data_IF_195921797415
#
_entry.id   IF_195921797415
#
_cell.length_a   1.000
_cell.length_b   1.000
_cell.length_c   1.000
_cell.angle_alpha   90.00
_cell.angle_beta   90.00
_cell.angle_gamma   90.00
#
_symmetry.space_group_name_H-M   'P 1'
#
loop_
_entity.id
_entity.type
_entity.pdbx_description
1 polymer ?
#
# COMPACT_ATOMS: atom_id res chain seq x y z
N UNK A 1 1.41 -16.03 -2.62
CA UNK A 1 0.65 -17.04 -1.39
C UNK A 1 0.01 -15.72 -0.37
N UNK A 2 -0.81 -16.87 -0.22
CA UNK A 2 -1.95 -16.01 0.76
C UNK A 2 -1.58 -16.60 1.94
N UNK A 3 -0.60 -16.32 3.48
CA UNK A 3 0.21 -16.28 4.17
C UNK A 3 0.30 -15.20 4.79
N UNK A 4 0.41 -14.78 5.93
CA UNK A 4 0.43 -14.38 6.68
C UNK A 4 2.09 -13.99 6.61
N UNK A 5 2.85 -12.30 6.69
CA UNK A 5 4.47 -12.15 6.59
C UNK A 5 4.40 -12.52 5.26
N UNK A 6 4.11 -13.26 4.61
CA UNK A 6 5.31 -13.26 3.08
C UNK A 6 4.79 -12.02 2.03
N UNK A 7 3.69 -11.41 2.78
CA UNK A 7 3.45 -10.56 1.64
C UNK A 7 4.95 -9.09 0.96
N UNK A 8 6.41 -8.83 2.34
CA UNK A 8 6.68 -8.74 2.00
C UNK A 8 8.16 -8.88 1.16
N UNK A 9 7.84 -10.19 0.81
CA UNK A 9 9.05 -10.69 -0.07
C UNK A 9 8.52 -10.46 -1.84
N UNK A 10 6.87 -10.26 -1.93
CA UNK A 10 6.79 -9.76 -2.97
C UNK A 10 6.76 -8.16 -3.01
N UNK A 11 7.11 -7.39 -2.32
CA UNK A 11 7.05 -5.67 -2.27
C UNK A 11 8.73 -5.72 -2.74
N UNK A 12 9.34 -6.54 -1.91
CA UNK A 12 10.96 -6.24 -2.21
C UNK A 12 10.99 -6.67 -3.59
N UNK A 13 10.40 -7.81 -4.05
CA UNK A 13 11.04 -8.20 -5.39
C UNK A 13 10.03 -7.26 -6.43
N UNK A 14 9.10 -6.32 -6.05
CA UNK A 14 8.36 -5.66 -7.15
C UNK A 14 8.88 -4.14 -7.31
N UNK A 15 8.62 -3.72 -8.59
CA UNK A 15 9.20 -2.15 -8.50
C UNK A 15 8.23 -1.38 -8.41
N UNK A 16 6.73 -2.03 -8.57
CA UNK A 16 5.20 -0.98 -7.93
C UNK A 16 4.74 -2.23 -7.34
N UNK A 17 3.54 -2.08 -6.92
CA UNK A 17 2.31 -2.73 -5.89
C UNK A 17 1.46 -1.90 -5.94
N UNK A 18 -0.39 -2.63 -5.93
CA UNK A 18 -1.44 -1.34 -5.59
C UNK A 18 -1.87 -2.13 -4.23
N UNK A 19 -1.96 -1.58 -3.27
CA UNK A 19 -2.29 -1.50 -1.95
C UNK A 19 -3.97 -1.87 -2.29
N UNK A 20 -4.60 -2.67 -1.91
CA UNK A 20 -6.13 -3.14 -2.06
C UNK A 20 -6.81 -2.02 -1.21
N UNK A 21 -7.99 -2.85 -0.95
CA UNK A 21 -9.23 -1.94 -0.06
C UNK A 21 -9.95 -0.79 -0.64
N UNK A 22 -8.81 0.20 -1.95
CA UNK A 22 -8.56 1.41 -2.07
C UNK A 22 -9.86 1.56 -3.02
N UNK A 23 -10.36 0.59 -3.95
CA UNK A 23 -11.05 0.85 -5.38
C UNK A 23 -12.45 1.27 -4.95
N UNK A 24 -12.99 0.79 -4.24
CA UNK A 24 -14.29 1.38 -3.37
C UNK A 24 -13.96 1.21 -2.35
N UNK A 25 -15.72 1.91 -0.94
CA UNK A 25 -15.41 2.74 -0.47
C UNK A 25 -15.52 2.03 0.53
N UNK A 26 -14.65 1.50 1.22
CA UNK A 26 -13.57 0.70 2.20
C UNK A 26 -12.86 1.39 2.83
N UNK A 27 -11.86 1.89 2.55
CA UNK A 27 -10.99 2.75 3.29
C UNK A 27 -9.44 2.78 3.07
N UNK A 28 -9.29 1.93 1.99
CA UNK A 28 -7.75 0.99 1.84
C UNK A 28 -7.07 0.45 3.11
N UNK A 29 -6.46 -0.04 2.85
CA UNK A 29 -5.07 -0.33 3.11
C UNK A 29 -3.85 0.29 4.10
N UNK A 30 -3.03 -0.36 4.86
CA UNK A 30 -1.78 0.40 5.47
C UNK A 30 -0.52 0.48 4.11
N UNK A 31 -0.02 1.44 4.11
CA UNK A 31 0.81 1.55 3.13
C UNK A 31 1.98 1.67 3.63
N UNK A 32 2.26 1.30 4.77
CA UNK A 32 3.97 1.22 5.25
C UNK A 32 4.67 0.35 5.00
N UNK A 33 3.72 -0.71 5.06
CA UNK A 33 4.69 -2.35 4.02
C UNK A 33 5.65 -2.22 2.98
N UNK A 34 4.69 -1.82 1.76
CA UNK A 34 5.25 -1.35 0.48
C UNK A 34 6.23 -0.23 0.85
N UNK A 35 5.96 0.66 1.15
CA UNK A 35 6.60 2.21 1.51
C UNK A 35 8.02 1.42 1.89
N UNK A 36 8.26 1.13 2.68
CA UNK A 36 9.45 0.48 3.55
C UNK A 36 10.41 -0.73 2.62
N UNK A 37 9.61 -1.16 1.90
CA UNK A 37 10.59 -2.36 0.91
C UNK A 37 10.57 -1.83 -0.35
N UNK A 38 10.56 -0.45 -1.01
CA UNK A 38 10.66 -0.11 -2.11
C UNK A 38 9.72 -0.18 -3.67
N UNK A 39 8.46 -0.80 -3.51
CA UNK A 39 7.96 -0.55 -5.26
C UNK A 39 7.30 0.80 -5.04
N UNK A 40 6.84 1.34 -5.94
CA UNK A 40 6.12 2.44 -6.08
C UNK A 40 4.76 1.92 -5.39
N UNK A 41 3.97 2.89 -5.12
CA UNK A 41 2.94 2.62 -4.29
C UNK A 41 1.45 2.76 -5.29
N UNK A 42 0.65 1.99 -5.30
CA UNK A 42 -0.39 2.26 -6.39
C UNK A 42 -1.56 2.37 -5.68
N UNK A 43 -2.66 2.68 -5.48
CA UNK A 43 -3.84 2.81 -4.60
C UNK A 43 -5.23 3.48 -5.88
N UNK A 44 -6.43 3.03 -5.55
CA UNK A 44 -7.78 3.75 -5.45
C UNK A 44 -7.57 5.09 -4.58
N UNK A 45 -9.17 5.61 -5.06
CA UNK A 45 -8.98 7.07 -4.65
C UNK A 45 -9.64 7.04 -2.85
N UNK A 46 -10.20 5.68 -2.36
CA UNK A 46 -10.82 5.59 -0.92
C UNK A 46 -9.84 5.25 -0.10
N UNK A 47 -9.10 5.90 0.72
CA UNK A 47 -7.56 5.73 1.67
C UNK A 47 -7.88 5.92 2.92
N UNK A 48 -9.62 6.67 3.05
CA UNK A 48 -9.66 7.13 4.40
C UNK A 48 -9.16 6.83 5.95
N UNK A 49 -8.82 5.41 5.79
CA UNK A 49 -8.62 4.70 6.97
C UNK A 49 -7.00 5.35 7.30
N UNK A 50 -6.36 5.48 6.45
CA UNK A 50 -4.70 5.65 6.79
C UNK A 50 -4.74 7.38 5.64
N UNK A 51 -5.49 8.06 5.35
CA UNK A 51 -5.19 9.08 4.76
C UNK A 51 -4.32 10.57 4.89
N UNK A 52 -3.75 10.64 6.43
CA UNK A 52 -2.52 11.51 6.99
C UNK A 52 -0.67 10.24 6.04
N UNK A 53 -0.99 9.40 6.69
CA UNK A 53 -0.40 8.02 5.62
C UNK A 53 -0.01 8.38 4.55
N UNK A 54 -0.92 8.52 3.58
CA UNK A 54 -1.07 8.64 2.13
C UNK A 54 -0.51 10.05 1.86
N UNK A 55 -1.08 11.09 2.56
CA UNK A 55 -0.89 12.47 2.41
C UNK A 55 0.63 12.84 2.44
N UNK A 56 1.66 12.56 3.67
CA UNK A 56 2.82 12.20 3.63
C UNK A 56 3.86 11.46 2.76
N UNK A 57 3.10 10.29 1.86
CA UNK A 57 3.93 9.58 0.94
C UNK A 57 4.00 10.43 -0.34
N UNK A 58 2.89 11.46 -0.34
CA UNK A 58 2.59 11.88 -1.55
C UNK A 58 3.71 13.64 -1.78
N UNK A 59 3.75 13.72 -0.77
CA UNK A 59 5.20 14.79 -0.07
C UNK A 59 6.53 14.19 -0.10
N UNK A 60 7.02 13.33 0.28
CA UNK A 60 8.36 12.33 0.17
C UNK A 60 8.72 12.17 -1.27
#
# INVERSE_FOLDING_TARGET
>A
ADTLGELGVFYRAAGAAFVGGSLVDKGGHNPLEPARLGPAILHGPHVFNFAETYAELRGA
#
